data_IF_459687754983
#
_entry.id   IF_459687754983
#
_cell.length_a   1.000
_cell.length_b   1.000
_cell.length_c   1.000
_cell.angle_alpha   90.00
_cell.angle_beta   90.00
_cell.angle_gamma   90.00
#
_symmetry.space_group_name_H-M   'P 1'
#
loop_
_entity.id
_entity.type
_entity.pdbx_description
1 polymer ?
#
# COMPACT_ATOMS: atom_id res chain seq x y z
N UNK A 1 -16.48 15.52 -9.83
CA UNK A 1 -17.72 16.38 -8.74
C UNK A 1 -18.30 15.04 -7.90
N UNK A 2 -18.91 14.76 -7.22
CA UNK A 2 -20.03 14.64 -6.42
C UNK A 2 -21.56 14.49 -7.21
N UNK A 3 -21.73 13.69 -8.04
CA UNK A 3 -23.58 13.94 -8.48
C UNK A 3 -24.68 13.71 -7.21
N UNK A 4 -24.43 12.78 -6.66
CA UNK A 4 -25.94 12.48 -5.98
C UNK A 4 -24.83 11.75 -4.81
N UNK A 5 -26.02 11.82 -4.01
CA UNK A 5 -25.56 11.21 -2.32
C UNK A 5 -26.60 10.51 -1.82
N UNK A 6 -27.04 9.52 -1.88
CA UNK A 6 -28.27 8.48 -1.25
C UNK A 6 -28.17 8.07 0.08
N UNK A 7 -28.08 9.09 1.39
CA UNK A 7 -27.86 8.94 2.55
C UNK A 7 -28.76 7.62 3.56
N UNK A 8 -29.28 7.06 2.69
CA UNK A 8 -30.09 6.08 3.01
C UNK A 8 -29.37 4.67 2.43
N UNK A 9 -29.13 4.59 1.83
CA UNK A 9 -28.19 3.50 0.69
C UNK A 9 -27.14 3.63 1.44
N UNK A 10 -26.55 4.79 1.48
CA UNK A 10 -25.10 5.23 1.47
C UNK A 10 -24.51 4.84 0.88
N UNK A 11 -24.52 5.37 -0.05
CA UNK A 11 -24.23 5.61 -2.17
C UNK A 11 -24.43 6.86 -2.12
N UNK A 12 -23.07 6.78 -3.26
CA UNK A 12 -22.52 8.02 -4.33
C UNK A 12 -22.41 8.02 -5.57
N UNK A 13 -23.02 8.98 -6.17
CA UNK A 13 -22.71 8.72 -7.50
C UNK A 13 -21.99 9.89 -7.94
N UNK A 14 -20.51 9.43 -8.22
CA UNK A 14 -19.28 10.05 -8.79
C UNK A 14 -18.75 10.60 -9.49
N UNK A 15 -18.17 11.28 -10.87
CA UNK A 15 -17.53 11.45 -11.74
C UNK A 15 -15.94 11.39 -11.43
N UNK A 16 -15.35 9.96 -11.93
CA UNK A 16 -14.33 9.62 -11.58
C UNK A 16 -12.93 10.24 -11.71
N UNK A 17 -13.12 12.01 -12.80
CA UNK A 17 -11.64 12.69 -12.83
C UNK A 17 -11.50 13.31 -11.52
N UNK A 18 -12.80 13.25 -10.58
CA UNK A 18 -12.56 14.24 -9.36
C UNK A 18 -11.39 13.78 -8.45
N UNK A 19 -10.61 14.91 -7.84
CA UNK A 19 -9.23 14.26 -6.96
C UNK A 19 -9.97 14.44 -5.96
N UNK A 20 -9.27 13.68 -4.70
CA UNK A 20 -9.10 13.06 -3.45
C UNK A 20 -10.13 14.45 -2.69
N UNK A 21 -9.22 15.16 -2.24
CA UNK A 21 -9.73 16.31 -1.37
C UNK A 21 -11.25 17.02 -1.92
N UNK A 22 -10.49 17.53 -3.19
CA UNK A 22 -12.30 17.96 -3.95
C UNK A 22 -13.48 16.91 -3.78
N UNK A 23 -13.52 15.71 -3.67
CA UNK A 23 -14.28 14.48 -3.51
C UNK A 23 -14.21 14.41 -1.95
N UNK A 24 -13.77 14.03 -1.03
CA UNK A 24 -13.79 14.32 0.20
C UNK A 24 -14.76 15.74 0.80
N UNK A 25 -14.28 16.57 0.64
CA UNK A 25 -14.60 18.17 1.16
C UNK A 25 -16.40 17.77 0.73
N UNK A 26 -16.74 17.10 -0.36
CA UNK A 26 -18.20 17.34 -1.01
C UNK A 26 -18.97 15.94 -0.65
N UNK A 27 -18.18 15.22 -0.20
CA UNK A 27 -18.68 14.28 0.86
C UNK A 27 -19.09 14.65 2.45
N UNK A 28 -17.92 15.13 2.70
CA UNK A 28 -18.19 15.65 4.39
C UNK A 28 -19.40 16.38 4.35
N UNK A 29 -19.25 17.66 3.35
CA UNK A 29 -20.77 18.57 3.35
C UNK A 29 -22.26 17.70 3.46
N UNK A 30 -22.22 16.80 3.05
CA UNK A 30 -23.28 15.44 3.25
C UNK A 30 -22.86 14.72 4.38
N UNK A 31 -22.31 14.94 5.57
CA UNK A 31 -21.88 13.88 6.64
C UNK A 31 -21.71 12.44 6.06
N UNK A 32 -20.64 12.18 5.30
CA UNK A 32 -20.08 11.03 4.84
C UNK A 32 -18.63 11.00 3.91
N UNK A 33 -18.12 9.94 4.31
CA UNK A 33 -17.00 9.78 3.79
C UNK A 33 -16.78 8.51 2.61
N UNK A 34 -16.14 8.41 1.94
CA UNK A 34 -15.58 7.31 0.67
C UNK A 34 -14.39 6.65 1.72
N UNK A 35 -13.60 7.05 2.82
CA UNK A 35 -12.79 6.24 3.50
C UNK A 35 -11.82 5.74 2.96
N UNK A 36 -11.42 6.25 2.01
CA UNK A 36 -10.42 5.56 0.67
C UNK A 36 -9.08 7.18 0.62
N UNK A 37 -8.24 6.60 1.25
CA UNK A 37 -6.75 8.09 1.67
C UNK A 37 -5.68 7.26 1.17
N UNK A 38 -5.27 6.87 -0.06
CA UNK A 38 -4.33 6.48 -0.84
C UNK A 38 -2.87 7.38 -0.48
N UNK A 39 -1.71 6.81 -0.89
CA UNK A 39 -0.78 7.60 -0.16
C UNK A 39 -0.43 9.06 -1.23
N UNK A 40 -1.19 9.08 -2.77
CA UNK A 40 -1.37 9.28 -3.57
C UNK A 40 -2.81 10.70 -3.50
N UNK A 41 -3.25 10.41 -2.46
CA UNK A 41 -4.91 10.85 -2.29
C UNK A 41 -4.63 12.75 -2.74
N UNK A 42 -3.45 13.42 -2.41
CA UNK A 42 -3.50 14.99 -3.18
C UNK A 42 -3.38 14.82 -4.74
N UNK A 43 -2.95 14.11 -5.28
CA UNK A 43 -2.95 14.52 -6.77
C UNK A 43 -3.31 13.22 -7.45
N UNK A 44 -4.07 12.38 -7.11
CA UNK A 44 -4.44 11.43 -8.18
C UNK A 44 -6.38 11.34 -7.85
N UNK A 45 -7.13 10.70 -8.53
CA UNK A 45 -8.30 11.12 -9.01
C UNK A 45 -9.07 9.11 -8.84
N UNK A 46 -10.40 9.55 -8.38
CA UNK A 46 -10.84 8.35 -8.12
C UNK A 46 -10.76 7.40 -9.46
N UNK A 47 -11.09 8.27 -10.64
CA UNK A 47 -11.19 7.00 -11.81
C UNK A 47 -9.94 5.88 -11.73
N UNK A 48 -9.08 6.78 -11.37
CA UNK A 48 -7.18 6.60 -11.60
C UNK A 48 -7.62 5.38 -10.46
N UNK A 49 -7.78 5.53 -9.42
CA UNK A 49 -7.82 4.47 -7.86
C UNK A 49 -8.32 2.87 -8.45
N UNK A 50 -10.00 3.41 -8.74
CA UNK A 50 -11.09 2.04 -9.63
C UNK A 50 -9.89 1.21 -10.45
N UNK A 51 -8.79 2.05 -11.67
CA UNK A 51 -8.55 1.46 -12.53
C UNK A 51 -7.18 0.85 -11.82
N UNK A 52 -6.35 1.21 -10.89
CA UNK A 52 -5.43 0.73 -10.90
C UNK A 52 -5.84 -0.34 -9.66
N UNK A 53 -6.96 -0.54 -8.82
CA UNK A 53 -7.22 -1.17 -7.40
C UNK A 53 -6.22 -0.84 -6.51
N UNK A 54 -6.43 0.53 -6.47
CA UNK A 54 -5.44 1.40 -5.03
C UNK A 54 -6.08 1.22 -3.47
N UNK A 55 -5.35 0.77 -2.68
CA UNK A 55 -5.62 0.41 -1.30
C UNK A 55 -5.14 2.08 -0.99
N UNK A 56 -6.10 2.41 0.12
CA UNK A 56 -5.88 3.38 1.24
C UNK A 56 -5.47 2.99 2.66
N UNK A 57 -5.33 4.03 3.27
CA UNK A 57 -4.64 3.57 4.68
C UNK A 57 -5.58 3.57 5.61
N UNK A 58 -6.77 3.62 4.93
CA UNK A 58 -7.82 3.08 5.96
C UNK A 58 -8.58 1.85 5.45
N UNK A 59 -8.01 0.54 4.70
CA UNK A 59 -8.46 -0.41 4.33
C UNK A 59 -8.47 -1.24 4.72
N UNK A 60 -7.84 -1.22 6.25
CA UNK A 60 -8.24 -2.08 7.43
C UNK A 60 -9.87 -1.93 7.66
N UNK A 61 -10.44 -1.11 7.91
CA UNK A 61 -11.89 -0.88 8.02
C UNK A 61 -13.14 -0.82 7.27
N UNK A 62 -12.51 -0.15 5.95
CA UNK A 62 -13.33 0.30 4.89
C UNK A 62 -13.39 -0.45 3.59
N UNK A 63 -11.92 -1.48 3.41
CA UNK A 63 -12.09 -2.04 2.61
C UNK A 63 -11.35 -1.23 1.30
N UNK A 64 -10.67 -1.95 0.12
CA UNK A 64 -10.25 -1.67 -0.89
C UNK A 64 -11.10 -0.75 -1.96
N UNK A 65 -10.45 0.08 -2.82
CA UNK A 65 -11.13 0.65 -3.85
C UNK A 65 -12.16 -0.08 -4.55
N UNK A 66 -11.71 -1.43 -4.71
CA UNK A 66 -12.92 -2.78 -5.64
C UNK A 66 -13.63 -3.19 -4.82
N UNK A 67 -13.78 -2.97 -3.37
CA UNK A 67 -14.96 -3.32 -2.02
C UNK A 67 -15.71 -2.35 -2.39
N UNK A 68 -15.62 -1.02 -2.66
CA UNK A 68 -16.54 -0.04 -2.80
C UNK A 68 -17.45 0.22 -4.04
N UNK A 69 -16.65 -0.13 -5.11
CA UNK A 69 -17.37 0.14 -6.55
C UNK A 69 -18.55 -0.72 -6.39
N UNK A 70 -20.23 -0.02 -6.20
CA UNK A 70 -21.45 -0.51 -6.27
C UNK A 70 -21.96 -0.82 -7.40
N UNK A 71 -21.37 0.20 -8.50
CA UNK A 71 -21.71 0.06 -9.91
C UNK A 71 -20.33 0.87 -10.78
N UNK A 72 -20.65 0.77 -12.22
CA UNK A 72 -19.98 1.63 -13.03
C UNK A 72 -20.27 1.73 -14.31
N UNK A 73 -19.96 2.90 -15.30
CA UNK A 73 -19.93 3.10 -16.53
C UNK A 73 -18.89 3.24 -17.39
N UNK A 74 -18.50 2.75 -17.86
CA UNK A 74 -17.30 2.52 -19.06
C UNK A 74 -17.54 2.36 -20.21
N UNK A 75 -17.04 3.66 -21.26
CA UNK A 75 -16.53 3.68 -22.70
C UNK A 75 -15.88 2.59 -22.97
N UNK A 76 -16.08 2.12 -23.61
CA UNK A 76 -14.73 0.98 -24.93
C UNK A 76 -15.13 1.26 -25.71
N UNK A 77 -14.11 0.73 -26.67
CA UNK A 77 -14.23 0.99 -28.76
C UNK A 77 -15.70 0.51 -29.35
N UNK A 78 -15.69 -0.74 -28.28
CA UNK A 78 -16.92 -1.69 -29.11
C UNK A 78 -18.13 -1.47 -28.27
N UNK A 79 -18.24 -0.51 -27.26
CA UNK A 79 -19.51 0.01 -26.53
C UNK A 79 -19.88 0.53 -25.45
N UNK A 80 -20.44 0.89 -24.39
CA UNK A 80 -20.52 1.19 -23.06
C UNK A 80 -21.26 0.11 -22.45
N UNK A 81 -20.20 -0.20 -21.51
CA UNK A 81 -20.45 -1.15 -20.45
C UNK A 81 -21.47 0.03 -19.38
N UNK A 82 -22.76 -0.76 -18.64
CA UNK A 82 -23.33 -0.23 -17.43
C UNK A 82 -23.87 -1.13 -16.77
N UNK A 83 -23.31 -0.71 -15.47
CA UNK A 83 -23.78 -1.92 -14.65
C UNK A 83 -24.70 -1.54 -13.71
N UNK A 84 -25.51 -2.42 -12.84
CA UNK A 84 -26.83 -1.98 -12.07
C UNK A 84 -26.08 -1.36 -10.59
N UNK A 85 -26.76 -0.67 -10.13
CA UNK A 85 -27.13 -0.66 -9.11
C UNK A 85 -27.49 -1.26 -7.85
N UNK A 86 -26.79 -2.47 -7.50
CA UNK A 86 -27.37 -3.04 -6.66
C UNK A 86 -26.11 -3.70 -6.00
N UNK A 87 -26.88 -4.02 -4.16
CA UNK A 87 -25.38 -4.46 -3.39
C UNK A 87 -25.40 -5.86 -4.01
N UNK A 88 -25.29 -6.96 -4.73
CA UNK A 88 -25.00 -8.18 -5.28
C UNK A 88 -26.09 -8.69 -6.35
N UNK A 89 -25.28 -9.32 -7.39
CA UNK A 89 -26.17 -9.80 -8.03
C UNK A 89 -25.53 -11.70 -8.43
N UNK A 90 -26.21 -12.50 -8.90
CA UNK A 90 -25.64 -13.67 -9.34
C UNK A 90 -25.79 -13.95 -11.17
N UNK A 91 -26.03 -12.95 -11.59
CA UNK A 91 -26.23 -12.72 -13.11
C UNK A 91 -24.83 -13.86 -14.01
N UNK A 92 -24.15 -14.16 -13.32
CA UNK A 92 -22.91 -14.81 -14.10
C UNK A 92 -21.53 -14.11 -14.00
N UNK A 93 -20.68 -13.32 -14.14
CA UNK A 93 -19.31 -13.24 -14.34
C UNK A 93 -19.24 -11.86 -13.94
N UNK A 94 -18.42 -11.43 -12.88
CA UNK A 94 -19.02 -9.96 -12.27
C UNK A 94 -18.45 -9.17 -13.55
N UNK A 95 -19.10 -8.18 -14.42
CA UNK A 95 -18.56 -7.52 -15.48
C UNK A 95 -17.90 -6.06 -14.71
N UNK A 96 -18.44 -5.51 -13.62
CA UNK A 96 -17.90 -4.89 -12.65
C UNK A 96 -16.73 -5.00 -12.68
N UNK A 97 -16.50 -6.45 -11.82
CA UNK A 97 -15.11 -6.36 -11.06
C UNK A 97 -13.84 -6.51 -12.67
N UNK A 98 -14.20 -6.94 -13.75
CA UNK A 98 -13.17 -6.83 -14.84
C UNK A 98 -13.09 -5.40 -15.05
N UNK A 99 -13.93 -4.91 -15.15
CA UNK A 99 -13.32 -3.25 -15.28
C UNK A 99 -12.50 -2.97 -14.30
N UNK A 100 -12.70 -2.93 -13.39
CA UNK A 100 -11.82 -2.85 -12.10
C UNK A 100 -10.73 -3.10 -12.19
N UNK A 101 -8.98 -2.50 -11.49
CA UNK A 101 -8.31 -2.54 -12.33
C UNK A 101 -7.49 -3.09 -13.53
N UNK A 102 -8.55 -2.71 -14.30
CA UNK A 102 -7.96 -2.88 -15.61
C UNK A 102 -7.16 -1.71 -16.77
N UNK A 103 -6.38 -1.01 -15.90
CA UNK A 103 -5.51 0.38 -15.97
C UNK A 103 -5.73 0.73 -17.32
N UNK A 104 -7.20 0.63 -17.82
CA UNK A 104 -7.60 1.84 -19.02
C UNK A 104 -7.18 1.01 -20.44
N UNK A 105 -6.78 -0.53 -20.56
CA UNK A 105 -6.96 -1.36 -21.22
C UNK A 105 -8.31 -1.47 -22.05
N UNK A 106 -9.10 -1.43 -21.90
CA UNK A 106 -10.75 -1.72 -21.59
C UNK A 106 -11.27 -0.27 -22.11
N UNK A 107 -11.09 0.23 -21.68
CA UNK A 107 -11.75 1.91 -21.75
C UNK A 107 -11.43 2.67 -20.99
N UNK A 108 -12.64 3.50 -20.77
CA UNK A 108 -12.62 5.23 -20.34
C UNK A 108 -13.80 4.66 -19.21
N UNK A 109 -13.21 4.94 -17.82
CA UNK A 109 -14.70 4.91 -16.97
C UNK A 109 -14.94 6.70 -16.38
N UNK A 110 -16.36 6.46 -16.92
CA UNK A 110 -17.48 7.65 -16.94
C UNK A 110 -18.04 8.24 -15.98
N UNK A 111 -18.43 7.17 -15.49
CA UNK A 111 -18.79 6.89 -14.11
C UNK A 111 -18.86 5.72 -12.98
N UNK A 112 -18.87 6.48 -11.44
CA UNK A 112 -18.86 5.68 -10.41
C UNK A 112 -20.07 5.51 -9.76
N UNK A 113 -20.98 4.27 -8.76
CA UNK A 113 -21.44 4.51 -7.72
C UNK A 113 -20.58 3.85 -6.74
N UNK A 114 -20.00 4.61 -5.57
CA UNK A 114 -19.47 4.07 -4.85
C UNK A 114 -20.29 4.40 -3.19
N UNK A 115 -19.87 2.87 -2.35
CA UNK A 115 -20.16 2.68 -1.03
C UNK A 115 -19.52 4.10 -0.44
N UNK A 116 -20.20 4.57 0.23
CA UNK A 116 -20.03 5.85 1.31
C UNK A 116 -20.16 5.19 2.81
N UNK A 117 -19.38 5.87 3.86
CA UNK A 117 -20.00 5.46 5.08
C UNK A 117 -19.88 7.12 5.88
N UNK A 118 -21.00 6.43 7.18
CA UNK A 118 -21.11 7.89 8.04
C UNK A 118 -19.76 8.80 8.72
N UNK A 119 -19.85 9.93 8.62
CA UNK A 119 -18.63 10.44 9.37
C UNK A 119 -17.80 9.54 10.66
N UNK A 120 -17.22 9.66 11.38
CA UNK A 120 -17.13 9.33 12.63
C UNK A 120 -17.09 10.18 13.37
N UNK A 121 -17.55 10.15 14.89
CA UNK A 121 -17.66 10.92 15.83
C UNK A 121 -16.56 10.94 16.41
N UNK A 122 -15.76 10.20 16.44
CA UNK A 122 -14.35 9.88 17.40
C UNK A 122 -13.25 9.60 16.65
N UNK A 123 -12.23 9.94 16.52
CA UNK A 123 -10.95 10.08 15.93
C UNK A 123 -9.46 10.04 16.70
N UNK A 124 -8.94 9.12 16.74
CA UNK A 124 -7.93 9.01 17.71
C UNK A 124 -6.61 8.42 16.67
N UNK A 125 -5.51 8.98 16.87
CA UNK A 125 -3.99 8.43 15.99
C UNK A 125 -3.27 7.88 17.05
N UNK A 126 -2.56 6.78 17.78
CA UNK A 126 -1.53 6.18 18.60
C UNK A 126 -0.57 5.64 18.11
N UNK A 127 0.43 5.95 18.66
CA UNK A 127 1.90 4.99 18.44
C UNK A 127 2.06 4.29 19.47
N UNK A 128 2.72 2.61 19.08
CA UNK A 128 2.76 1.61 20.11
C UNK A 128 4.93 1.20 19.22
N UNK A 129 5.04 0.84 20.71
CA UNK A 129 6.34 0.27 20.24
C UNK A 129 6.09 -1.20 20.99
N UNK A 130 6.48 -1.71 19.69
CA UNK A 130 7.09 -3.22 20.00
C UNK A 130 8.27 -3.82 20.02
N UNK A 131 9.05 -4.76 20.64
CA UNK A 131 10.10 -5.18 21.04
C UNK A 131 11.17 -5.98 19.66
N UNK A 132 9.87 -6.24 19.01
CA UNK A 132 10.33 -6.74 17.73
C UNK A 132 9.48 -6.70 16.39
N UNK A 133 9.92 -7.51 15.34
CA UNK A 133 8.78 -7.52 13.98
C UNK A 133 8.05 -8.41 14.32
N UNK A 134 8.34 -9.50 14.62
CA UNK A 134 7.54 -10.69 15.18
C UNK A 134 6.57 -10.45 16.36
N UNK A 135 6.54 -9.69 17.39
CA UNK A 135 5.50 -9.53 18.35
C UNK A 135 4.73 -8.47 17.71
N UNK A 136 4.97 -7.71 16.53
CA UNK A 136 4.14 -7.02 16.36
C UNK A 136 2.96 -7.46 15.13
N UNK A 137 3.80 -8.27 14.31
CA UNK A 137 3.17 -8.85 13.31
C UNK A 137 1.77 -9.74 13.87
N UNK A 138 2.14 -10.28 15.14
CA UNK A 138 1.13 -11.24 16.01
C UNK A 138 0.36 -10.45 16.70
N UNK A 139 0.28 -9.62 17.03
CA UNK A 139 -0.70 -8.65 17.46
C UNK A 139 -1.36 -8.13 16.60
N UNK A 140 -1.12 -8.23 15.15
CA UNK A 140 -1.97 -7.53 14.18
C UNK A 140 -2.67 -8.32 13.89
N UNK A 141 -2.37 -10.16 13.86
CA UNK A 141 -3.00 -11.05 13.53
C UNK A 141 -4.31 -11.48 14.07
N UNK A 142 -3.66 -10.90 15.63
CA UNK A 142 -4.80 -11.37 16.75
C UNK A 142 -5.64 -10.38 16.45
N UNK A 143 -5.72 -9.52 16.37
CA UNK A 143 -6.84 -8.18 16.09
C UNK A 143 -7.47 -8.58 14.93
N UNK A 144 -6.88 -8.99 13.62
CA UNK A 144 -7.55 -9.82 12.58
C UNK A 144 -8.48 -10.58 12.62
N UNK A 145 -7.78 -11.50 13.39
CA UNK A 145 -8.90 -12.62 13.68
C UNK A 145 -9.87 -12.84 14.94
N UNK A 146 -9.82 -11.54 15.49
CA UNK A 146 -10.89 -11.03 16.90
C UNK A 146 -11.52 -10.34 16.32
N UNK A 147 -11.58 -9.34 15.18
CA UNK A 147 -12.44 -8.91 14.70
C UNK A 147 -12.70 -7.59 14.75
N UNK A 148 -11.49 -6.85 15.71
CA UNK A 148 -11.34 -5.81 16.21
C UNK A 148 -10.09 -4.84 15.95
N UNK A 149 -9.62 -4.89 14.50
CA UNK A 149 -8.48 -3.98 13.97
C UNK A 149 -8.86 -2.29 13.96
N UNK A 150 -8.34 -1.47 14.32
CA UNK A 150 -8.25 -0.31 14.15
C UNK A 150 -8.10 0.57 12.60
N UNK A 151 -8.68 1.33 12.43
CA UNK A 151 -9.22 1.27 11.20
C UNK A 151 -7.78 2.10 10.10
N UNK A 152 -6.49 2.10 10.92
CA UNK A 152 -5.28 2.45 10.35
C UNK A 152 -4.36 1.58 11.92
N UNK A 153 -3.86 0.61 10.63
CA UNK A 153 -2.59 -0.33 11.64
C UNK A 153 -1.48 -0.60 10.52
N UNK A 154 -0.57 0.57 11.11
CA UNK A 154 1.21 0.12 10.25
C UNK A 154 2.41 -0.02 10.80
N UNK A 155 3.01 -0.92 10.80
CA UNK A 155 3.92 -1.59 11.42
C UNK A 155 5.31 -1.34 10.93
N UNK A 156 6.43 -0.57 11.27
CA UNK A 156 7.33 -0.60 10.78
C UNK A 156 8.52 -1.26 11.30
N UNK A 157 8.82 -1.97 10.26
CA UNK A 157 10.32 -3.16 10.67
C UNK A 157 11.12 -1.78 11.63
N UNK A 158 12.44 -2.67 11.99
CA UNK A 158 13.59 -2.07 12.78
C UNK A 158 14.00 -1.15 11.47
N UNK A 159 14.52 -1.10 10.92
CA UNK A 159 15.22 -0.46 9.80
C UNK A 159 14.05 0.79 9.69
N UNK A 160 13.06 0.94 8.94
CA UNK A 160 11.99 1.81 9.24
C UNK A 160 11.85 2.42 10.35
N UNK A 161 12.14 2.32 11.53
CA UNK A 161 11.48 2.63 13.03
C UNK A 161 12.96 3.46 13.36
N UNK A 162 14.12 3.36 12.54
CA UNK A 162 15.21 3.97 13.25
C UNK A 162 15.06 4.93 12.17
N UNK A 163 14.54 5.07 10.81
CA UNK A 163 14.33 5.67 10.08
C UNK A 163 13.42 7.37 10.23
N UNK A 164 12.27 6.64 10.29
CA UNK A 164 11.40 7.61 11.17
C UNK A 164 11.81 8.70 12.49
N UNK A 165 12.60 7.39 13.38
CA UNK A 165 13.35 8.31 14.34
C UNK A 165 13.83 9.57 13.88
N UNK A 166 15.33 9.24 13.20
CA UNK A 166 16.45 9.76 12.48
C UNK A 166 15.57 11.51 12.34
N UNK A 167 14.76 11.20 12.07
CA UNK A 167 14.16 12.43 11.52
C UNK A 167 13.22 13.41 12.31
N UNK A 168 12.99 12.46 13.50
CA UNK A 168 12.42 13.34 14.71
C UNK A 168 13.44 14.64 14.94
N UNK A 169 12.73 15.90 15.27
CA UNK A 169 13.68 16.98 16.03
C UNK A 169 14.06 16.47 17.63
N UNK A 170 14.92 16.97 17.94
CA UNK A 170 15.22 16.29 19.08
C UNK A 170 14.52 16.74 20.35
N UNK A 171 13.52 15.90 21.26
CA UNK A 171 12.89 16.88 22.83
C UNK A 171 13.39 17.56 23.63
N UNK A 172 13.47 18.58 23.78
CA UNK A 172 13.86 19.45 24.57
C UNK A 172 13.40 19.58 26.23
N UNK A 173 13.87 20.12 27.22
CA UNK A 173 12.94 20.35 28.33
C UNK A 173 12.69 19.13 29.30
N UNK A 174 11.26 19.30 29.94
CA UNK A 174 11.45 18.47 30.58
C UNK A 174 10.60 16.81 29.49
N UNK A 175 9.91 17.49 28.53
CA UNK A 175 10.02 16.13 26.98
C UNK A 175 11.09 15.15 27.19
N UNK A 176 12.31 15.86 27.15
CA UNK A 176 13.68 15.10 27.09
C UNK A 176 13.88 14.18 28.20
N UNK A 177 13.48 14.47 29.46
CA UNK A 177 13.90 14.26 30.95
C UNK A 177 12.99 13.13 30.71
N UNK A 178 11.61 13.05 30.25
CA UNK A 178 10.15 12.22 30.24
C UNK A 178 11.05 10.87 29.17
N UNK A 179 10.87 11.20 27.70
CA UNK A 179 11.67 10.62 26.86
C UNK A 179 12.91 9.88 27.26
N UNK A 180 13.68 10.10 28.14
CA UNK A 180 15.17 9.33 28.34
C UNK A 180 14.59 8.69 29.80
N UNK A 181 13.68 8.60 30.63
CA UNK A 181 13.29 7.99 31.32
C UNK A 181 12.58 6.60 31.03
N UNK A 182 11.63 7.06 30.35
CA UNK A 182 10.98 6.04 28.82
C UNK A 182 12.29 4.79 28.83
N UNK A 183 12.80 5.49 27.88
CA UNK A 183 14.21 4.72 27.32
C UNK A 183 14.51 3.84 28.24
N UNK A 184 15.18 4.42 29.17
CA UNK A 184 15.64 3.64 30.48
C UNK A 184 14.61 2.42 30.98
N UNK A 185 13.58 2.73 31.27
CA UNK A 185 12.82 1.89 31.39
C UNK A 185 12.76 0.95 30.49
N UNK A 186 12.34 0.83 29.21
CA UNK A 186 12.25 0.31 28.08
C UNK A 186 13.33 -1.13 27.87
N UNK A 187 14.74 -0.11 27.75
CA UNK A 187 15.48 -1.17 27.97
C UNK A 187 15.72 -2.01 29.42
N UNK A 188 15.49 -1.26 30.46
CA UNK A 188 16.39 -2.07 31.66
C UNK A 188 15.29 -2.97 32.00
N UNK A 189 14.06 -2.55 32.22
CA UNK A 189 12.84 -3.38 33.02
C UNK A 189 12.22 -4.06 31.75
N UNK A 190 12.26 -3.55 30.74
CA UNK A 190 11.26 -4.29 29.16
C UNK A 190 12.19 -5.19 28.67
N UNK A 191 12.82 -4.71 28.39
CA UNK A 191 14.19 -5.66 27.39
C UNK A 191 14.25 -5.49 26.43
N UNK A 192 13.82 -4.56 26.14
CA UNK A 192 13.59 -3.51 24.59
C UNK A 192 14.90 -3.63 24.06
N UNK A 193 15.38 -4.27 22.70
CA UNK A 193 16.37 -3.98 22.22
C UNK A 193 16.20 -2.58 21.24
N UNK A 194 16.88 -1.48 21.16
CA UNK A 194 16.18 -0.60 20.56
C UNK A 194 16.64 -0.91 18.60
N UNK A 195 17.56 -1.73 18.83
CA UNK A 195 17.80 -1.81 17.23
C UNK A 195 17.19 -2.87 16.33
N UNK A 196 16.30 -3.60 17.20
CA UNK A 196 14.61 -4.29 16.90
C UNK A 196 13.80 -3.91 16.86
N UNK A 197 13.69 -2.52 17.51
CA UNK A 197 12.34 -2.15 18.17
C UNK A 197 11.39 -1.80 16.95
N UNK A 198 10.31 -2.08 16.32
CA UNK A 198 9.36 -2.08 15.69
C UNK A 198 8.01 -0.79 16.25
N UNK A 199 8.11 0.02 15.44
CA UNK A 199 7.01 1.15 15.70
C UNK A 199 5.54 0.96 15.05
N UNK A 200 4.58 0.79 15.77
CA UNK A 200 3.43 0.85 14.97
C UNK A 200 2.47 2.08 15.41
N UNK A 201 1.60 2.63 14.33
CA UNK A 201 0.89 3.75 14.27
C UNK A 201 -0.20 3.26 14.12
N UNK A 202 -1.60 3.86 14.49
CA UNK A 202 -2.92 2.98 15.06
C UNK A 202 -3.65 4.00 14.76
N UNK A 203 -4.59 3.53 14.33
CA UNK A 203 -5.68 4.57 14.21
C UNK A 203 -6.92 4.08 14.93
N UNK A 204 -8.08 4.49 15.46
CA UNK A 204 -9.35 4.34 16.03
C UNK A 204 -9.96 5.48 15.58
N UNK A 205 -11.81 5.04 15.39
CA UNK A 205 -12.38 5.86 14.91
C UNK A 205 -14.00 5.12 14.86
N UNK A 206 -15.21 6.09 15.23
CA UNK A 206 -16.36 5.41 15.03
C UNK A 206 -17.55 6.65 15.52
N UNK A 207 -18.24 6.06 15.89
CA UNK A 207 -19.43 6.18 17.32
C UNK A 207 -18.90 5.88 18.85
N UNK A 208 -19.09 6.74 19.44
CA UNK A 208 -18.81 6.49 20.65
C UNK A 208 -18.67 5.22 21.25
N UNK A 209 -19.28 4.04 20.88
CA UNK A 209 -19.72 3.05 21.95
C UNK A 209 -18.22 2.12 20.74
N UNK A 210 -18.25 2.22 19.57
CA UNK A 210 -17.64 1.74 18.36
C UNK A 210 -15.93 2.25 18.39
N UNK A 211 -15.87 3.19 19.28
CA UNK A 211 -14.38 3.77 19.16
C UNK A 211 -13.78 3.77 20.58
N UNK A 212 -14.39 3.05 21.57
CA UNK A 212 -14.33 3.12 22.49
C UNK A 212 -13.76 1.61 22.86
N UNK A 213 -14.82 0.62 22.32
CA UNK A 213 -14.43 -0.87 22.11
C UNK A 213 -13.05 -1.39 21.47
N UNK A 214 -13.03 -0.45 20.16
CA UNK A 214 -11.86 -0.79 19.29
C UNK A 214 -10.58 -0.11 19.84
N UNK A 215 -10.49 0.98 20.75
CA UNK A 215 -9.08 1.15 21.43
C UNK A 215 -8.74 0.54 22.58
N UNK A 216 -10.02 -0.05 23.17
CA UNK A 216 -9.24 -0.54 24.31
C UNK A 216 -9.10 -2.13 23.97
N UNK A 217 -10.00 -2.75 23.52
CA UNK A 217 -9.86 -4.15 22.79
C UNK A 217 -8.40 -4.68 22.19
N UNK A 218 -7.81 -3.61 20.91
CA UNK A 218 -7.16 -3.24 20.53
C UNK A 218 -5.31 -3.43 21.63
N UNK A 219 -5.77 -2.52 22.42
CA UNK A 219 -4.77 -2.17 23.19
C UNK A 219 -4.48 -2.94 24.60
N UNK A 220 -5.58 -3.66 24.69
CA UNK A 220 -5.40 -4.90 25.12
C UNK A 220 -4.46 -6.48 24.83
N UNK A 221 -4.82 -6.48 23.48
CA UNK A 221 -3.95 -7.09 22.90
C UNK A 221 -2.50 -6.86 22.13
N UNK A 222 -2.30 -5.55 22.21
CA UNK A 222 -0.81 -4.90 21.81
C UNK A 222 0.01 -5.53 22.72
N UNK A 223 -0.82 -5.30 24.04
CA UNK A 223 0.19 -5.19 25.11
C UNK A 223 0.11 -6.65 25.43
N UNK A 224 -0.75 -7.80 25.28
CA UNK A 224 -0.33 -9.08 25.74
C UNK A 224 0.69 -9.29 24.83
N UNK A 225 1.25 -8.70 23.52
CA UNK A 225 2.39 -8.71 22.33
C UNK A 225 3.36 -7.94 23.20
N UNK A 226 3.41 -7.81 24.31
CA UNK A 226 4.49 -7.04 24.64
C UNK A 226 4.79 -5.31 24.21
N UNK A 227 3.61 -4.78 23.57
CA UNK A 227 3.67 -3.94 22.71
C UNK A 227 3.21 -2.57 24.20
N UNK A 228 4.03 -1.13 23.58
CA UNK A 228 3.80 -0.17 24.36
C UNK A 228 3.60 0.82 24.29
N UNK A 229 2.48 1.56 25.07
CA UNK A 229 1.31 2.83 24.00
C UNK A 229 2.54 3.89 24.47
N UNK A 230 2.65 4.41 23.48
CA UNK A 230 3.57 6.15 23.06
C UNK A 230 2.73 7.36 23.23
N UNK A 231 1.08 7.27 23.44
CA UNK A 231 0.74 8.09 23.41
C UNK A 231 0.11 8.60 21.88
N UNK A 232 -0.86 9.81 21.41
CA UNK A 232 -1.16 10.47 20.51
C UNK A 232 0.25 10.96 20.07
N UNK A 233 1.40 11.03 20.56
CA UNK A 233 2.50 12.33 19.72
C UNK A 233 2.71 11.46 18.59
N UNK A 234 3.08 10.54 18.13
CA UNK A 234 4.09 9.87 17.33
C UNK A 234 2.52 9.69 16.11
N UNK A 235 1.18 9.36 16.29
CA UNK A 235 0.20 9.47 15.56
C UNK A 235 -0.27 10.33 15.01
N UNK A 236 -0.19 11.58 15.90
CA UNK A 236 0.00 12.58 15.51
C UNK A 236 0.57 13.34 14.06
N UNK A 237 1.85 13.23 14.84
CA UNK A 237 3.11 13.22 13.25
C UNK A 237 2.92 12.56 12.47
N UNK A 238 2.64 11.53 12.02
CA UNK A 238 2.25 10.62 10.97
C UNK A 238 1.10 11.46 10.53
N UNK A 239 0.12 11.58 11.48
CA UNK A 239 -1.42 12.13 10.60
C UNK A 239 -0.72 13.56 9.70
N UNK A 240 0.30 14.31 10.50
CA UNK A 240 0.60 15.50 9.82
C UNK A 240 1.20 15.64 7.91
N UNK A 241 2.33 14.39 8.71
CA UNK A 241 3.07 14.21 7.20
C UNK A 241 3.10 12.79 6.53
N UNK A 242 1.21 12.51 6.85
CA UNK A 242 1.18 10.90 5.36
C UNK A 242 1.41 11.17 4.39
N UNK A 243 1.35 12.53 3.85
CA UNK A 243 1.44 12.65 1.92
C UNK A 243 2.48 12.84 1.40
N UNK A 244 3.63 14.02 2.60
CA UNK A 244 5.05 14.50 2.49
C UNK A 244 5.88 13.29 1.55
N UNK A 245 5.85 12.23 1.43
CA UNK A 245 6.47 11.40 1.10
C UNK A 245 7.10 11.23 -0.17
N UNK A 246 6.57 11.44 -1.03
CA UNK A 246 6.51 11.77 -2.74
C UNK A 246 7.51 12.96 -2.92
N UNK A 247 7.45 13.66 -1.97
CA UNK A 247 8.21 14.43 -2.44
C UNK A 247 9.74 14.80 -1.21
N UNK A 248 9.94 13.86 -0.74
CA UNK A 248 11.35 13.51 -0.51
C UNK A 248 11.98 12.46 -0.74
N UNK A 249 11.14 11.41 -2.10
CA UNK A 249 12.42 10.92 -2.70
C UNK A 249 12.63 11.92 -3.70
N UNK A 250 11.58 12.67 -4.53
CA UNK A 250 12.60 14.01 -5.60
C UNK A 250 13.57 14.82 -4.94
N UNK A 251 13.79 15.13 -3.79
CA UNK A 251 14.96 15.45 -3.02
C UNK A 251 15.85 14.64 -2.83
N UNK A 252 15.96 13.57 -2.79
CA UNK A 252 16.17 12.20 -2.78
C UNK A 252 17.52 12.49 -4.15
N UNK A 253 16.53 12.07 -5.16
CA UNK A 253 17.48 11.61 -5.85
C UNK A 253 17.75 12.85 -7.23
N UNK A 254 17.45 14.15 -6.65
CA UNK A 254 18.19 14.82 -7.02
C UNK A 254 19.67 15.36 -6.25
N UNK A 255 19.74 14.33 -5.36
CA UNK A 255 20.89 14.20 -4.53
C UNK A 255 21.94 13.54 -4.77
N UNK A 256 21.82 12.82 -5.86
CA UNK A 256 22.30 11.44 -6.06
C UNK A 256 21.91 10.10 -5.08
N UNK A 257 20.84 10.46 -4.88
CA UNK A 257 20.27 8.99 -4.05
C UNK A 257 19.51 8.46 -4.62
N UNK A 258 19.52 7.33 -5.32
CA UNK A 258 18.09 6.64 -5.47
C UNK A 258 17.40 6.11 -4.60
N UNK A 259 16.09 6.15 -4.45
CA UNK A 259 15.04 5.92 -3.66
C UNK A 259 13.71 5.33 -4.28
N UNK A 260 13.20 4.31 -3.49
CA UNK A 260 12.32 3.38 -3.98
C UNK A 260 11.27 2.77 -3.58
N UNK A 261 10.22 1.89 -3.91
CA UNK A 261 9.55 1.29 -3.43
C UNK A 261 9.21 -0.03 -3.91
N UNK A 262 8.83 -0.87 -3.64
CA UNK A 262 8.38 -2.45 -4.18
C UNK A 262 7.13 -3.14 -3.20
N UNK A 263 5.84 -3.54 -3.38
CA UNK A 263 5.48 -3.86 -2.57
C UNK A 263 4.48 -5.22 -3.05
N UNK A 264 4.31 -5.91 -2.11
CA UNK A 264 3.30 -7.24 -2.15
C UNK A 264 2.79 -7.74 -1.00
N UNK A 265 1.72 -8.44 -1.35
CA UNK A 265 0.55 -9.50 -0.29
C UNK A 265 1.23 -10.91 -0.27
N UNK A 266 0.87 -11.73 0.89
CA UNK A 266 0.96 -12.68 1.58
C UNK A 266 0.48 -13.50 2.44
N UNK A 267 0.09 -14.53 2.44
CA UNK A 267 -0.94 -15.49 3.83
C UNK A 267 0.08 -15.22 5.25
N UNK A 268 -0.04 -15.62 6.34
CA UNK A 268 0.28 -15.09 7.30
C UNK A 268 1.21 -15.80 7.86
N UNK A 269 1.27 -17.08 7.71
CA UNK A 269 1.90 -18.21 7.81
C UNK A 269 3.39 -18.27 7.07
N UNK A 270 3.12 -16.94 6.12
CA UNK A 270 4.53 -16.86 4.89
C UNK A 270 4.83 -15.74 5.14
N UNK A 271 4.31 -14.81 5.88
CA UNK A 271 4.67 -13.15 5.73
C UNK A 271 6.06 -13.35 6.28
N UNK A 272 6.88 -13.78 7.70
CA UNK A 272 7.98 -13.24 7.64
C UNK A 272 9.34 -14.12 7.00
N UNK A 273 8.66 -15.20 6.36
CA UNK A 273 9.68 -15.67 5.49
C UNK A 273 9.81 -15.16 4.42
N UNK A 274 8.83 -14.41 3.59
CA UNK A 274 8.63 -13.42 2.61
C UNK A 274 9.51 -12.24 2.93
N UNK A 275 9.05 -11.64 4.13
CA UNK A 275 9.99 -10.19 4.70
C UNK A 275 11.55 -11.02 4.77
N UNK A 276 12.13 -11.48 4.90
CA UNK A 276 13.69 -11.75 5.87
C UNK A 276 13.87 -11.87 4.43
N UNK A 277 13.55 -12.75 3.42
CA UNK A 277 13.74 -13.17 2.05
C UNK A 277 14.20 -12.04 1.24
N UNK A 278 12.76 -10.97 1.15
CA UNK A 278 13.29 -10.33 -0.15
C UNK A 278 14.18 -8.89 0.79
N UNK A 279 14.08 -8.80 2.34
CA UNK A 279 14.87 -7.96 2.62
C UNK A 279 16.44 -7.98 2.09
N UNK A 280 16.95 -9.15 2.29
CA UNK A 280 17.86 -9.61 2.41
C UNK A 280 18.40 -9.42 0.55
N UNK A 281 17.52 -10.34 -0.29
CA UNK A 281 17.98 -9.94 -1.60
C UNK A 281 18.12 -8.59 -2.15
N UNK A 282 16.97 -7.58 -1.67
CA UNK A 282 16.80 -6.23 -2.17
C UNK A 282 18.44 -5.79 -1.43
N UNK A 283 18.71 -6.22 -0.44
CA UNK A 283 20.36 -5.46 0.12
C UNK A 283 21.25 -6.46 -0.74
N UNK A 284 21.09 -7.74 -1.40
CA UNK A 284 22.39 -7.92 -1.74
C UNK A 284 22.53 -7.26 -3.41
N UNK A 285 21.22 -6.96 -3.84
CA UNK A 285 21.32 -6.57 -4.97
C UNK A 285 22.03 -5.10 -5.31
N UNK A 286 21.69 -4.40 -3.77
CA UNK A 286 22.23 -2.96 -3.59
C UNK A 286 23.52 -3.19 -3.72
N UNK A 287 24.47 -3.89 -2.90
CA UNK A 287 25.60 -4.15 -2.58
C UNK A 287 26.52 -4.95 -3.96
N UNK A 288 25.77 -5.64 -4.71
CA UNK A 288 26.41 -5.83 -6.11
C UNK A 288 26.72 -4.94 -7.33
N UNK A 289 25.46 -3.71 -6.70
CA UNK A 289 26.04 -2.36 -7.22
C UNK A 289 26.99 -1.54 -6.96
N UNK A 290 28.16 -1.95 -5.56
CA UNK A 290 28.46 -1.29 -4.92
C UNK A 290 28.26 -0.45 -4.09
N UNK A 291 27.03 -0.10 -3.73
CA UNK A 291 26.31 0.79 -2.83
C UNK A 291 25.96 0.61 -1.13
N UNK A 292 26.10 0.90 -0.51
CA UNK A 292 25.58 0.62 1.05
C UNK A 292 23.87 0.50 0.95
N UNK A 293 23.42 -0.44 1.66
CA UNK A 293 22.20 -0.94 0.98
C UNK A 293 21.14 0.18 2.53
N UNK A 294 20.57 0.60 2.25
CA UNK A 294 19.48 1.15 3.21
C UNK A 294 17.88 0.11 2.79
N UNK A 295 17.64 -0.51 3.38
CA UNK A 295 16.07 -1.32 3.35
C UNK A 295 15.45 -1.49 4.84
N UNK A 296 14.50 -1.44 4.16
CA UNK A 296 12.81 -1.04 5.58
C UNK A 296 11.99 -1.36 5.06
N UNK A 297 11.06 -2.29 5.58
CA UNK A 297 9.57 -2.59 5.27
C UNK A 297 8.21 -1.97 6.45
N UNK A 298 7.20 -2.20 5.76
CA UNK A 298 6.15 -1.73 7.18
C UNK A 298 4.84 -2.71 6.63
N UNK A 299 3.95 -3.25 7.40
CA UNK A 299 2.97 -3.63 7.40
C UNK A 299 1.68 -2.42 7.24
N UNK A 300 1.02 -2.36 5.90
CA UNK A 300 -0.22 -1.23 5.95
C UNK A 300 -1.46 -2.01 5.63
N UNK A 301 -1.41 -2.89 5.31
CA UNK A 301 -3.12 -3.26 4.89
C UNK A 301 -2.84 -4.91 5.12
N UNK A 302 -4.02 -5.38 5.91
CA UNK A 302 -4.04 -6.66 7.19
C UNK A 302 -5.32 -7.05 6.18
N UNK A 303 -5.70 -8.50 6.33
CA UNK A 303 -6.64 -8.97 5.92
C UNK A 303 -6.93 -10.56 7.14
N UNK A 304 -7.62 -11.45 6.87
CA UNK A 304 -7.98 -12.16 7.91
C UNK A 304 -6.92 -13.32 7.15
N UNK A 305 -6.92 -13.66 6.07
CA UNK A 305 -5.88 -14.85 5.43
C UNK A 305 -4.17 -14.05 5.18
N UNK A 306 -3.94 -12.43 5.45
CA UNK A 306 -2.29 -12.04 5.43
C UNK A 306 -2.69 -10.64 5.05
N UNK A 307 -1.47 -10.08 4.70
CA UNK A 307 -1.06 -8.84 4.89
C UNK A 307 -0.28 -8.40 3.90
N UNK A 308 -0.17 -6.78 3.54
CA UNK A 308 0.44 -6.36 2.48
C UNK A 308 2.21 -5.98 3.36
N UNK A 309 3.42 -6.54 2.44
CA UNK A 309 4.70 -5.86 2.89
C UNK A 309 4.91 -4.63 1.92
N UNK A 310 5.38 -3.54 2.04
CA UNK A 310 6.08 -2.36 1.71
C UNK A 310 7.42 -2.19 1.74
N UNK A 311 8.27 -2.86 0.68
CA UNK A 311 9.39 -2.36 1.18
C UNK A 311 9.67 -0.72 0.96
N UNK A 312 10.76 -0.58 1.02
CA UNK A 312 11.37 0.57 0.67
C UNK A 312 12.59 0.65 0.71
N UNK A 313 13.51 1.14 -0.51
CA UNK A 313 15.17 0.94 0.24
C UNK A 313 15.89 2.04 -0.72
N UNK A 314 16.72 2.54 -0.56
CA UNK A 314 17.22 3.73 -0.94
C UNK A 314 19.01 3.18 -0.72
N UNK A 315 19.65 4.07 -2.16
CA UNK A 315 21.63 3.65 -2.19
C UNK A 315 22.04 4.40 -2.98
N UNK A 316 23.02 5.19 -2.09
CA UNK A 316 23.50 6.00 -3.63
C UNK A 316 23.88 5.78 -5.02
N UNK A 317 23.30 6.69 -6.09
CA UNK A 317 23.15 6.54 -7.50
C UNK A 317 24.77 6.28 -8.03
N UNK A 318 24.76 5.45 -8.67
CA UNK A 318 26.19 5.20 -9.53
C UNK A 318 25.98 6.30 -11.11
N UNK A 319 26.57 7.37 -11.08
CA UNK A 319 26.73 8.32 -11.89
C UNK A 319 26.88 7.57 -13.59
N UNK A 320 25.45 8.09 -14.35
CA UNK A 320 25.62 7.83 -16.01
C UNK A 320 25.30 5.65 -16.22
N UNK A 321 25.04 5.27 -14.58
CA UNK A 321 24.41 3.91 -14.70
C UNK A 321 22.80 3.72 -13.73
N UNK A 322 22.58 5.45 -13.39
CA UNK A 322 21.27 5.05 -12.92
C UNK A 322 19.62 4.68 -12.95
N UNK A 323 19.61 4.16 -14.14
CA UNK A 323 18.56 3.63 -14.34
C UNK A 323 19.14 2.10 -14.61
N UNK A 324 20.14 1.92 -14.85
CA UNK A 324 20.15 -0.15 -15.25
C UNK A 324 20.59 -0.33 -13.45
N UNK A 325 21.16 0.53 -12.19
CA UNK A 325 21.28 -0.04 -11.05
C UNK A 325 19.63 -0.23 -10.50
N UNK A 326 18.86 1.01 -11.02
CA UNK A 326 17.36 0.91 -10.38
C UNK A 326 16.54 -0.41 -10.90
N UNK A 327 16.57 -0.33 -11.87
CA UNK A 327 15.98 -1.99 -13.12
C UNK A 327 16.86 -3.05 -12.28
N UNK A 328 18.10 -3.67 -11.63
CA UNK A 328 18.72 -3.84 -11.31
C UNK A 328 17.85 -4.26 -9.50
N UNK A 329 17.84 -3.54 -9.17
CA UNK A 329 17.67 -3.91 -7.38
C UNK A 329 16.09 -3.84 -7.74
N UNK A 330 15.28 -3.45 -8.61
CA UNK A 330 14.11 -3.32 -8.61
C UNK A 330 13.63 -4.44 -8.35
N UNK A 331 14.39 -5.51 -10.17
CA UNK A 331 14.16 -7.02 -10.38
C UNK A 331 14.33 -7.28 -9.41
N UNK A 332 15.71 -8.04 -8.52
CA UNK A 332 15.48 -8.30 -7.06
C UNK A 332 14.20 -8.42 -6.29
N UNK A 333 14.09 -7.33 -6.13
CA UNK A 333 12.67 -7.21 -5.50
C UNK A 333 11.38 -8.03 -6.08
N UNK A 334 11.10 -7.72 -7.24
CA UNK A 334 10.03 -8.28 -7.69
C UNK A 334 10.11 -9.95 -8.18
N UNK A 335 11.77 -10.30 -8.46
CA UNK A 335 12.16 -11.68 -8.28
C UNK A 335 11.78 -12.71 -7.19
N UNK A 336 12.06 -11.66 -5.83
CA UNK A 336 12.14 -12.19 -4.47
C UNK A 336 10.50 -12.25 -4.40
N UNK A 337 9.38 -11.85 -4.58
CA UNK A 337 8.05 -12.01 -4.48
C UNK A 337 7.70 -12.86 -5.28
N UNK A 338 8.04 -13.23 -6.41
CA UNK A 338 7.48 -14.49 -6.88
C UNK A 338 7.61 -16.23 -6.45
N UNK A 339 8.95 -15.87 -6.27
CA UNK A 339 9.66 -17.11 -5.39
C UNK A 339 9.48 -17.41 -3.95
N UNK A 340 9.21 -16.24 -3.58
CA UNK A 340 8.96 -16.56 -1.89
C UNK A 340 7.01 -16.49 -1.79
N UNK A 341 6.45 -16.65 -3.22
CA UNK A 341 5.05 -16.55 -2.66
C UNK A 341 4.68 -15.58 -2.25
N UNK A 342 4.69 -14.18 -2.53
CA UNK A 342 4.01 -12.82 -2.99
C UNK A 342 3.36 -12.96 -3.92
N UNK A 343 2.67 -11.96 -3.90
CA UNK A 343 1.84 -11.01 -5.36
C UNK A 343 3.08 -10.18 -6.34
N UNK A 344 2.66 -10.21 -7.41
CA UNK A 344 3.67 -9.37 -8.14
C UNK A 344 3.60 -7.77 -7.90
N UNK A 345 1.74 -7.45 -7.14
CA UNK A 345 1.57 -6.15 -6.63
C UNK A 345 0.26 -6.33 -5.90
N UNK A 346 0.17 -5.65 -4.85
CA UNK A 346 -1.19 -5.66 -3.74
C UNK A 346 -1.61 -4.91 -4.35
N UNK A 347 -1.40 -3.24 -4.72
CA UNK A 347 -1.91 -2.09 -5.11
C UNK A 347 -1.46 -0.58 -5.92
N UNK A 348 -0.08 -0.98 -6.24
CA UNK A 348 0.75 0.02 -7.45
C UNK A 348 0.34 -0.14 -8.30
N UNK A 349 -0.66 -1.36 -8.71
CA UNK A 349 -0.93 -2.02 -10.36
C UNK A 349 0.09 -2.77 -11.33
N UNK A 350 -0.21 -3.14 -12.11
CA UNK A 350 1.20 -4.11 -12.82
C UNK A 350 1.95 -3.05 -13.77
N UNK A 351 1.11 -1.82 -14.53
CA UNK A 351 1.47 -0.82 -15.41
C UNK A 351 2.97 -1.15 -16.60
N UNK A 352 3.90 -0.57 -17.06
CA UNK A 352 4.72 -1.40 -17.08
C UNK A 352 5.96 -1.69 -16.25
N UNK A 353 5.91 -1.45 -15.03
CA UNK A 353 6.93 -1.62 -14.11
C UNK A 353 6.59 -3.22 -13.96
N UNK A 354 5.80 -3.60 -13.54
CA UNK A 354 5.29 -4.96 -13.16
C UNK A 354 5.56 -5.94 -14.06
N UNK A 355 5.17 -5.75 -15.29
CA UNK A 355 4.94 -6.30 -16.73
C UNK A 355 5.39 -8.26 -16.73
N UNK A 356 6.99 -7.80 -16.24
CA UNK A 356 7.77 -8.85 -16.87
C UNK A 356 6.94 -10.43 -15.86
N UNK A 357 6.27 -9.96 -14.79
CA UNK A 357 6.10 -10.82 -13.69
C UNK A 357 4.96 -11.34 -13.57
N UNK A 358 3.97 -10.55 -14.38
CA UNK A 358 2.59 -10.97 -14.34
C UNK A 358 1.72 -12.55 -14.78
N UNK A 359 2.68 -12.84 -16.13
CA UNK A 359 2.50 -14.39 -16.26
C UNK A 359 2.70 -15.65 -14.97
N UNK A 360 3.69 -15.02 -14.16
CA UNK A 360 3.89 -15.89 -13.33
C UNK A 360 2.74 -15.81 -12.07
N UNK A 361 2.26 -14.45 -11.65
CA UNK A 361 1.36 -13.93 -10.95
C UNK A 361 -0.09 -15.10 -11.40
N UNK A 362 -0.57 -14.62 -12.70
CA UNK A 362 -1.66 -14.93 -13.20
C UNK A 362 -1.31 -15.91 -14.25
N UNK A 363 -0.71 -16.62 -14.30
CA UNK A 363 -0.94 -17.95 -15.15
C UNK A 363 -0.75 -17.65 -17.00
N UNK A 364 -0.08 -18.56 -17.43
CA UNK A 364 -0.19 -18.31 -19.04
C UNK A 364 -1.89 -18.19 -19.52
N UNK A 365 -2.71 -19.11 -19.34
CA UNK A 365 -3.62 -19.05 -19.57
C UNK A 365 -4.60 -17.53 -18.69
N UNK A 366 -4.72 -16.96 -17.65
CA UNK A 366 -4.88 -15.95 -16.87
C UNK A 366 -4.63 -14.90 -17.70
N UNK A 367 -3.43 -14.64 -18.09
CA UNK A 367 -2.74 -13.79 -19.42
C UNK A 367 -4.16 -13.74 -20.20
N UNK A 368 -3.80 -15.03 -20.70
CA UNK A 368 -4.72 -14.96 -22.57
C UNK A 368 -6.33 -14.64 -22.40
N UNK A 369 -6.87 -15.08 -20.75
CA UNK A 369 -7.76 -14.95 -20.80
C UNK A 369 -8.18 -13.01 -20.56
N UNK A 370 -7.58 -12.54 -20.18
CA UNK A 370 -7.47 -11.03 -20.47
C UNK A 370 -6.85 -10.27 -21.61
N UNK A 371 -6.24 -11.44 -22.16
CA UNK A 371 -5.85 -11.06 -23.77
C UNK A 371 -7.15 -11.09 -24.83
N UNK A 372 -8.13 -12.01 -24.53
CA UNK A 372 -8.76 -12.44 -25.53
C UNK A 372 -10.41 -10.94 -24.78
N UNK A 373 -10.54 -10.66 -23.95
CA UNK A 373 -11.32 -9.77 -22.87
C UNK A 373 -11.10 -8.45 -23.70
N UNK A 374 -9.61 -8.12 -23.93
CA UNK A 374 -9.14 -6.50 -24.03
C UNK A 374 -9.66 -6.76 -25.54
N UNK A 375 -8.87 -7.67 -26.59
CA UNK A 375 -9.75 -7.83 -27.84
C UNK A 375 -10.88 -7.71 -28.58
N UNK A 376 -11.60 -7.99 -27.56
CA UNK A 376 -13.49 -8.05 -28.01
C UNK A 376 -13.70 -6.61 -27.74
N UNK A 377 -13.17 -5.67 -26.83
CA UNK A 377 -13.35 -4.65 -26.11
C UNK A 377 -12.60 -3.47 -27.12
N UNK A 378 -11.66 -3.56 -27.06
CA UNK A 378 -10.64 -2.70 -28.23
C UNK A 378 -10.03 -3.44 -29.36
N UNK A 379 -10.92 -4.30 -29.95
CA UNK A 379 -9.97 -5.15 -31.81
C UNK A 379 -9.55 -4.36 -32.26
N UNK A 380 -9.21 -2.45 -31.66
CA UNK A 380 -8.25 -1.58 -32.87
C UNK A 380 -6.93 -1.73 -31.90
N UNK A 381 -6.87 -1.73 -30.30
CA UNK A 381 -5.79 -1.98 -29.72
C UNK A 381 -5.21 -0.46 -29.32
N UNK A 382 -6.26 0.38 -29.16
CA UNK A 382 -6.09 2.02 -29.37
C UNK A 382 -6.00 2.32 -27.62
N UNK A 383 -6.79 1.61 -26.71
CA UNK A 383 -6.78 1.82 -25.10
C UNK A 383 -5.78 1.15 -25.00
N UNK A 384 -4.57 2.00 -23.58
CA UNK A 384 -3.54 1.96 -23.34
C UNK A 384 -2.55 1.11 -23.27
N UNK A 385 -2.05 0.68 -24.23
CA UNK A 385 -1.04 -0.41 -24.92
C UNK A 385 -0.33 -0.65 -24.11
N UNK A 386 0.25 -1.79 -24.23
CA UNK A 386 1.19 -2.36 -23.27
C UNK A 386 1.38 -1.87 -21.62
N UNK A 387 0.52 -2.61 -21.13
CA UNK A 387 -0.32 -2.35 -19.69
C UNK A 387 -0.98 -3.94 -19.31
N UNK A 388 -0.75 -4.66 -18.35
CA UNK A 388 -1.11 -6.00 -17.77
C UNK A 388 -0.72 -6.97 -18.82
N UNK A 389 -0.77 -6.68 -20.16
CA UNK A 389 -0.49 -8.06 -21.09
C UNK A 389 0.96 -7.66 -21.85
N UNK A 390 1.95 -8.59 -21.16
CA UNK A 390 2.93 -8.77 -21.24
C UNK A 390 3.44 -8.93 -22.98
N UNK A 391 4.79 -8.64 -23.74
CA UNK A 391 5.01 -8.54 -25.09
C UNK A 391 5.56 -10.03 -24.86
N UNK A 392 6.68 -10.21 -26.21
CA UNK A 392 7.05 -11.54 -26.15
C UNK A 392 8.36 -11.49 -25.75
N UNK A 393 9.04 -10.70 -25.18
CA UNK A 393 9.99 -10.56 -24.62
C UNK A 393 10.17 -9.52 -23.31
N UNK A 394 9.20 -9.87 -22.18
CA UNK A 394 8.67 -8.68 -20.91
C UNK A 394 10.24 -8.38 -20.33
N UNK A 395 10.98 -8.71 -20.17
CA UNK A 395 12.04 -8.55 -19.05
C UNK A 395 12.93 -7.42 -20.17
N UNK A 396 13.35 -8.03 -21.41
CA UNK A 396 14.26 -7.14 -22.06
C UNK A 396 13.36 -5.68 -22.65
N UNK A 397 12.14 -6.50 -22.81
CA UNK A 397 11.03 -4.34 -23.06
C UNK A 397 11.67 -3.86 -22.04
N UNK A 398 11.91 -4.48 -20.61
CA UNK A 398 11.72 -3.90 -19.60
C UNK A 398 13.17 -2.40 -19.22
N UNK A 399 13.87 -2.77 -20.32
CA UNK A 399 15.00 -2.16 -20.72
C UNK A 399 16.61 -3.01 -19.86
N UNK A 400 15.98 -3.69 -19.02
CA UNK A 400 17.43 -4.15 -18.22
C UNK A 400 18.02 -5.45 -19.33
N UNK A 401 19.58 -4.98 -19.17
CA UNK A 401 20.06 -5.59 -20.38
C UNK A 401 21.05 -6.88 -19.44
N UNK A 402 21.09 -8.46 -20.40
CA UNK A 402 21.83 -8.77 -19.79
C UNK A 402 23.85 -8.39 -19.53
N UNK A 403 24.33 -7.53 -20.19
CA UNK A 403 25.41 -7.06 -19.92
C UNK A 403 25.38 -6.48 -18.77
N UNK A 404 24.36 -5.48 -18.36
CA UNK A 404 24.29 -4.38 -17.42
C UNK A 404 23.89 -5.70 -15.77
N UNK A 405 23.14 -6.37 -16.02
CA UNK A 405 22.99 -7.77 -15.08
C UNK A 405 24.80 -8.19 -14.36
N UNK A 406 25.18 -8.72 -15.90
CA UNK A 406 26.64 -9.12 -15.52
C UNK A 406 27.71 -8.60 -15.02
N UNK A 407 27.18 -7.57 -15.38
CA UNK A 407 28.73 -6.40 -14.98
C UNK A 407 28.22 -6.20 -13.04
N UNK A 408 27.17 -6.36 -12.62
CA UNK A 408 26.64 -5.60 -11.37
C UNK A 408 27.20 -7.25 -10.43
N UNK A 409 26.97 -8.22 -11.06
CA UNK A 409 27.17 -9.87 -10.11
C UNK A 409 29.07 -9.93 -10.68
N UNK A 410 29.54 -9.35 -11.58
CA UNK A 410 30.90 -9.25 -10.83
C UNK A 410 31.61 -8.59 -10.16
N UNK A 411 30.94 -7.23 -9.56
CA UNK A 411 31.59 -6.53 -8.70
C UNK A 411 32.44 -5.75 -9.36
N UNK A 412 32.07 -5.01 -10.21
CA UNK A 412 32.77 -4.06 -11.10
C UNK A 412 32.33 -2.45 -10.78
#
# INVERSE_FOLDING_TARGET
RVLEVDKKSLIARIQPGVYGPHMEEQLEAEGVTLGHFPDSFVHSTLGGWVATRSAGMQSDKYGKIEDMVIALRMVTPSGTIVTRTVPNSSNGIDVRRLCVGSEGILGVITELTMQVHRLPEYKVFEGWLFPDFESGVAAIHECMRMGIMPVITRLNDPGKTALSAAFKKPDTGLKAQIGAALKWYLRTIKGFDFTQCCMMTTACEGDYDTFHQQRRESAYIFKRHRGVCLGEGPGRSFQEAKYDFPHVRDYLMNRGVMGDVSETATTWDNLLRLYTQTLENIRQAIRDTGADPWVGCHISHNYHTGASLYFTFGCRQIEGRELDQYLYVKRAAEDSFMEHGGTVSHHHAVGSEHLPWIEADLSPAGVKAVAALKDGLDPKGVMNPGKIIPGEHPLAEWGLTEEAIQSFKRGN
#
